data_IF_974434290477
#
_entry.id   IF_974434290477
#
_cell.length_a   1.000
_cell.length_b   1.000
_cell.length_c   1.000
_cell.angle_alpha   90.00
_cell.angle_beta   90.00
_cell.angle_gamma   90.00
#
_symmetry.space_group_name_H-M   'P 1'
#
loop_
_entity.id
_entity.type
_entity.pdbx_description
1 polymer ?
#
# COMPACT_ATOMS: atom_id res chain seq x y z
N UNK A 1 -8.18 24.44 -6.24
CA UNK A 1 -8.84 23.51 -7.27
C UNK A 1 -8.67 22.01 -7.37
N UNK A 2 -8.25 21.37 -6.30
CA UNK A 2 -8.86 19.75 -6.22
C UNK A 2 -10.08 19.42 -6.04
N UNK A 3 -11.14 20.33 -5.56
CA UNK A 3 -12.35 20.11 -4.70
C UNK A 3 -13.97 19.91 -5.82
N UNK A 4 -13.59 20.68 -6.79
CA UNK A 4 -14.82 20.72 -8.09
C UNK A 4 -14.68 19.70 -8.46
N UNK A 5 -14.35 18.86 -9.05
CA UNK A 5 -14.49 17.47 -10.20
C UNK A 5 -14.52 16.02 -8.95
N UNK A 6 -12.76 16.22 -8.87
CA UNK A 6 -12.33 15.30 -8.86
C UNK A 6 -13.25 14.46 -7.29
N UNK A 7 -13.19 15.51 -6.19
CA UNK A 7 -14.38 14.60 -4.87
C UNK A 7 -15.18 13.38 -5.03
N UNK A 8 -14.99 12.39 -4.84
CA UNK A 8 -16.39 11.40 -4.70
C UNK A 8 -17.70 12.00 -4.05
N UNK A 9 -17.36 12.66 -3.27
CA UNK A 9 -18.39 13.47 -2.15
C UNK A 9 -19.67 14.52 -3.40
N UNK A 10 -18.99 14.97 -4.86
CA UNK A 10 -19.44 16.01 -5.41
C UNK A 10 -20.62 14.90 -5.94
N UNK A 11 -21.79 15.45 -5.90
CA UNK A 11 -23.18 15.10 -6.58
C UNK A 11 -23.33 15.26 -8.18
N UNK A 12 -22.99 14.15 -9.37
CA UNK A 12 -23.17 14.72 -10.85
C UNK A 12 -23.89 14.05 -11.57
N UNK A 13 -24.77 13.59 -10.31
CA UNK A 13 -26.28 13.21 -10.86
C UNK A 13 -27.67 14.96 -11.42
N UNK A 14 -28.81 14.29 -12.15
CA UNK A 14 -29.52 15.51 -12.52
C UNK A 14 -30.11 16.49 -11.01
N UNK A 15 -30.45 17.26 -11.54
CA UNK A 15 -30.78 18.52 -10.42
C UNK A 15 -32.61 17.79 -9.61
N UNK A 16 -32.15 17.56 -8.30
CA UNK A 16 -33.94 17.47 -8.02
C UNK A 16 -35.14 18.68 -7.77
N UNK A 17 -35.95 18.86 -7.89
CA UNK A 17 -36.58 19.89 -7.46
C UNK A 17 -36.64 20.47 -6.51
N UNK A 18 -36.29 19.58 -5.02
CA UNK A 18 -36.37 20.20 -3.54
C UNK A 18 -34.96 20.91 -3.88
N UNK A 19 -33.87 20.49 -4.25
CA UNK A 19 -32.33 20.92 -4.77
C UNK A 19 -32.62 22.47 -5.16
N UNK A 20 -33.67 22.80 -6.40
CA UNK A 20 -34.16 24.05 -7.06
C UNK A 20 -34.55 24.54 -6.22
N UNK A 21 -35.64 24.32 -5.23
CA UNK A 21 -35.96 25.62 -4.63
C UNK A 21 -35.49 26.00 -3.45
N UNK A 22 -34.57 25.37 -2.91
CA UNK A 22 -33.50 25.26 -2.12
C UNK A 22 -32.42 26.57 -2.31
N UNK A 23 -32.04 26.24 -3.95
CA UNK A 23 -31.01 26.99 -4.49
C UNK A 23 -31.33 28.59 -4.54
N UNK A 24 -32.83 28.27 -5.15
CA UNK A 24 -33.92 29.91 -5.66
C UNK A 24 -33.75 30.75 -4.14
N UNK A 25 -34.17 29.70 -2.94
CA UNK A 25 -34.80 30.51 -1.93
C UNK A 25 -33.19 31.16 -1.28
N UNK A 26 -32.01 30.50 -1.48
CA UNK A 26 -30.34 30.88 -1.08
C UNK A 26 -30.20 31.93 -1.65
N UNK A 27 -30.68 31.53 -2.95
CA UNK A 27 -30.09 33.30 -3.93
C UNK A 27 -30.42 34.12 -4.02
N UNK A 28 -31.98 34.73 -3.46
CA UNK A 28 -32.91 35.06 -3.02
C UNK A 28 -32.16 35.83 -1.68
N UNK A 29 -31.72 35.58 -0.48
CA UNK A 29 -31.09 35.74 1.03
C UNK A 29 -29.84 36.03 0.54
N UNK A 30 -28.67 35.51 -0.08
CA UNK A 30 -27.35 35.93 0.09
C UNK A 30 -27.26 36.06 -1.94
N UNK A 31 -27.26 36.95 -2.36
CA UNK A 31 -27.17 37.24 -4.05
C UNK A 31 -25.50 37.13 -4.10
N UNK A 32 -25.16 36.37 -5.31
CA UNK A 32 -23.93 36.40 -5.73
C UNK A 32 -23.17 35.49 -4.63
N UNK A 33 -23.34 34.84 -3.73
CA UNK A 33 -22.42 34.13 -2.75
C UNK A 33 -22.36 32.70 -2.99
N UNK A 34 -22.18 32.31 -3.63
CA UNK A 34 -22.29 31.03 -4.38
C UNK A 34 -21.27 29.58 -3.43
N UNK A 35 -20.08 30.02 -2.91
CA UNK A 35 -19.24 29.71 -1.80
C UNK A 35 -20.00 29.05 -0.94
N UNK A 36 -20.89 30.36 -0.06
CA UNK A 36 -21.82 30.04 1.33
C UNK A 36 -23.15 29.19 0.90
N UNK A 37 -23.62 28.92 -0.10
CA UNK A 37 -24.87 28.31 -1.23
C UNK A 37 -24.56 27.25 -0.94
N UNK A 38 -23.14 26.74 -1.76
CA UNK A 38 -22.84 25.66 -2.15
C UNK A 38 -23.50 24.59 -1.62
N UNK A 39 -22.46 24.54 0.20
CA UNK A 39 -22.81 23.80 1.21
C UNK A 39 -23.95 23.43 1.42
N UNK A 40 -24.76 24.32 1.58
CA UNK A 40 -26.19 24.03 1.91
C UNK A 40 -26.80 23.43 0.57
N UNK A 41 -26.88 23.67 -0.51
CA UNK A 41 -27.35 23.10 -1.32
C UNK A 41 -26.92 21.65 -1.73
N UNK A 42 -25.70 21.27 -1.03
CA UNK A 42 -25.02 19.82 -1.22
C UNK A 42 -24.49 19.45 -2.50
N UNK A 43 -24.12 20.91 -3.21
CA UNK A 43 -23.36 20.44 -4.41
C UNK A 43 -22.19 21.84 -4.57
N UNK A 44 -21.46 21.65 -5.94
CA UNK A 44 -20.42 22.77 -5.84
C UNK A 44 -20.86 24.22 -6.62
N UNK A 45 -19.54 24.97 -5.66
CA UNK A 45 -20.36 26.45 -6.18
C UNK A 45 -20.94 27.14 -7.67
N UNK A 46 -19.93 26.33 -8.21
CA UNK A 46 -19.87 26.53 -9.87
C UNK A 46 -21.14 25.83 -10.39
N UNK A 47 -21.50 24.26 -10.35
CA UNK A 47 -23.09 23.30 -10.13
C UNK A 47 -23.97 24.70 -10.27
N UNK A 48 -23.85 25.19 -8.82
CA UNK A 48 -25.18 25.94 -8.34
C UNK A 48 -25.29 27.57 -8.77
N UNK A 49 -24.14 28.34 -9.76
CA UNK A 49 -24.22 29.25 -10.39
C UNK A 49 -24.43 28.61 -12.13
N UNK A 50 -24.01 27.99 -12.41
CA UNK A 50 -24.44 27.17 -13.47
C UNK A 50 -25.97 26.86 -13.93
N UNK A 51 -26.29 26.24 -12.84
CA UNK A 51 -28.03 26.09 -12.83
C UNK A 51 -28.53 26.84 -12.70
N UNK A 52 -28.03 27.78 -11.57
CA UNK A 52 -29.34 29.21 -11.13
C UNK A 52 -28.91 30.13 -12.47
N UNK A 53 -28.42 30.34 -13.31
CA UNK A 53 -28.39 31.10 -14.42
C UNK A 53 -29.39 30.40 -15.71
N UNK A 54 -29.34 28.63 -15.59
CA UNK A 54 -29.84 28.32 -16.73
C UNK A 54 -31.48 28.36 -16.03
N UNK A 55 -31.85 28.33 -14.99
CA UNK A 55 -32.96 28.38 -14.84
C UNK A 55 -33.66 30.06 -14.64
N UNK A 56 -32.99 30.80 -14.67
CA UNK A 56 -33.24 32.14 -15.15
C UNK A 56 -33.37 32.27 -16.91
N UNK A 57 -32.41 31.60 -17.45
CA UNK A 57 -32.70 31.57 -19.50
C UNK A 57 -34.01 30.90 -19.59
N UNK A 58 -34.30 29.95 -18.72
CA UNK A 58 -35.41 29.23 -18.76
C UNK A 58 -36.94 29.90 -18.29
N UNK A 59 -36.61 30.70 -17.70
CA UNK A 59 -37.80 31.58 -17.45
C UNK A 59 -38.06 32.65 -18.57
N UNK A 60 -36.85 33.10 -18.82
CA UNK A 60 -36.87 34.08 -19.50
C UNK A 60 -37.86 33.86 -20.98
N UNK A 61 -37.17 32.67 -21.07
CA UNK A 61 -37.89 32.32 -22.69
C UNK A 61 -39.22 31.84 -22.76
N UNK A 62 -39.39 31.05 -21.97
CA UNK A 62 -41.21 30.77 -21.40
C UNK A 62 -41.92 31.70 -21.29
N UNK A 63 -41.42 33.43 -21.02
CA UNK A 63 -42.24 34.80 -20.78
C UNK A 63 -42.08 35.75 -22.15
N UNK A 64 -41.80 35.10 -23.21
CA UNK A 64 -40.91 36.26 -23.99
C UNK A 64 -40.76 35.85 -25.80
N UNK A 65 -41.54 34.61 -25.64
CA UNK A 65 -41.63 34.25 -27.18
C UNK A 65 -42.85 33.32 -27.30
N UNK A 66 -44.03 33.58 -28.07
CA UNK A 66 -44.77 32.53 -29.08
C UNK A 66 -43.91 32.45 -29.88
N UNK A 67 -43.60 31.31 -30.61
CA UNK A 67 -43.39 30.98 -32.15
C UNK A 67 -41.75 30.28 -32.04
N UNK A 68 -41.48 29.05 -32.27
CA UNK A 68 -40.63 28.77 -33.02
C UNK A 68 -39.46 27.09 -32.50
N UNK A 69 -39.99 26.22 -32.76
CA UNK A 69 -39.05 25.04 -33.22
C UNK A 69 -37.82 25.03 -31.51
N UNK A 70 -38.05 23.79 -30.89
CA UNK A 70 -37.21 23.68 -29.71
C UNK A 70 -36.14 22.63 -30.02
N UNK A 71 -35.34 23.05 -31.36
CA UNK A 71 -34.09 22.17 -31.65
C UNK A 71 -32.98 23.36 -31.64
N UNK A 72 -33.12 24.27 -31.93
CA UNK A 72 -31.82 25.25 -32.73
C UNK A 72 -31.60 26.53 -31.62
N UNK A 73 -32.17 26.82 -30.69
CA UNK A 73 -31.22 27.81 -29.33
C UNK A 73 -30.17 27.01 -28.51
N UNK A 74 -30.57 26.18 -28.29
CA UNK A 74 -29.18 24.97 -27.49
C UNK A 74 -27.74 25.17 -28.45
N UNK A 75 -28.27 25.16 -29.72
CA UNK A 75 -26.72 24.94 -30.37
C UNK A 75 -25.88 26.76 -30.53
N UNK A 76 -26.29 27.66 -30.25
CA UNK A 76 -25.91 29.47 -30.24
C UNK A 76 -25.85 29.88 -28.94
N UNK A 77 -25.93 28.90 -27.94
CA UNK A 77 -25.47 29.82 -26.55
C UNK A 77 -24.32 30.27 -26.33
N UNK A 78 -24.25 31.69 -26.30
CA UNK A 78 -22.73 32.37 -26.28
C UNK A 78 -21.76 32.03 -25.45
N UNK A 79 -22.52 31.04 -23.95
CA UNK A 79 -21.39 30.83 -23.48
C UNK A 79 -21.20 29.22 -23.59
N UNK A 80 -21.13 28.92 -24.88
CA UNK A 80 -20.06 26.92 -25.11
C UNK A 80 -19.25 27.96 -26.25
N UNK A 81 -17.90 27.77 -25.57
CA UNK A 81 -16.73 27.41 -26.51
C UNK A 81 -16.89 27.01 -27.77
N UNK A 82 -16.88 28.23 -28.50
CA UNK A 82 -16.44 28.26 -30.03
C UNK A 82 -15.24 27.08 -30.22
N UNK A 83 -15.40 26.70 -31.29
CA UNK A 83 -14.20 25.96 -32.17
C UNK A 83 -12.58 26.44 -31.90
N UNK A 84 -11.83 26.20 -31.06
CA UNK A 84 -10.50 27.61 -30.61
C UNK A 84 -10.29 27.97 -29.93
N UNK A 85 -11.71 28.21 -28.92
CA UNK A 85 -11.24 29.12 -27.55
C UNK A 85 -11.08 28.10 -26.23
N UNK A 86 -10.05 28.60 -25.64
CA UNK A 86 -9.26 27.74 -24.05
C UNK A 86 -10.33 28.13 -23.52
N UNK A 87 -10.89 26.74 -22.85
CA UNK A 87 -12.13 27.16 -21.74
C UNK A 87 -11.15 27.84 -20.52
N UNK A 88 -11.69 29.11 -19.95
CA UNK A 88 -11.22 29.82 -18.84
C UNK A 88 -11.31 28.53 -16.96
N UNK A 89 -12.10 27.55 -17.33
CA UNK A 89 -12.31 26.98 -16.36
C UNK A 89 -12.62 25.43 -16.85
N UNK A 90 -11.40 24.95 -17.17
CA UNK A 90 -11.21 23.12 -17.09
C UNK A 90 -11.22 22.31 -16.07
N UNK A 91 -10.84 22.50 -14.91
CA UNK A 91 -11.45 22.21 -13.75
C UNK A 91 -12.38 22.06 -13.61
N UNK A 92 -14.03 22.21 -13.72
CA UNK A 92 -15.13 22.02 -13.66
C UNK A 92 -15.72 20.82 -14.53
N UNK A 93 -14.88 20.48 -15.51
CA UNK A 93 -15.36 19.61 -16.29
C UNK A 93 -14.48 17.98 -16.18
N UNK A 94 -15.49 16.74 -16.69
CA UNK A 94 -14.81 15.93 -16.27
C UNK A 94 -13.34 15.50 -17.33
N UNK A 95 -12.18 14.96 -16.13
CA UNK A 95 -11.24 14.92 -16.40
C UNK A 95 -11.31 13.84 -17.95
N UNK A 96 -10.92 13.99 -18.89
CA UNK A 96 -10.69 13.41 -20.58
C UNK A 96 -9.99 11.85 -20.02
N UNK A 97 -10.53 10.32 -21.01
CA UNK A 97 -9.94 9.48 -20.34
C UNK A 97 -8.64 9.40 -21.48
N UNK A 98 -7.27 9.18 -20.46
CA UNK A 98 -6.08 8.77 -20.73
C UNK A 98 -6.00 8.22 -22.09
N UNK A 99 -5.25 9.00 -22.80
CA UNK A 99 -5.03 8.09 -24.35
C UNK A 99 -4.46 6.78 -24.13
N UNK A 100 -4.86 5.98 -24.85
CA UNK A 100 -4.46 4.11 -25.16
C UNK A 100 -3.15 4.06 -24.69
N UNK A 101 -2.37 5.01 -25.93
CA UNK A 101 -0.86 5.06 -26.35
C UNK A 101 -0.45 6.29 -25.30
N UNK A 102 -0.46 6.12 -24.01
CA UNK A 102 0.33 7.11 -23.12
C UNK A 102 1.88 7.04 -23.66
N UNK A 103 2.57 8.59 -23.00
CA UNK A 103 3.67 8.89 -23.56
C UNK A 103 5.08 8.12 -22.91
N UNK A 104 6.23 8.18 -23.19
CA UNK A 104 7.09 7.40 -21.57
C UNK A 104 7.20 8.36 -21.37
N UNK A 105 7.60 9.20 -21.15
CA UNK A 105 7.83 10.29 -19.98
C UNK A 105 6.13 10.17 -19.05
N UNK A 106 5.37 10.02 -19.62
CA UNK A 106 3.80 9.94 -18.64
C UNK A 106 3.79 8.67 -17.39
N UNK A 107 4.34 7.52 -18.53
CA UNK A 107 4.33 6.44 -17.84
C UNK A 107 5.56 6.15 -17.04
N UNK A 108 6.65 6.68 -17.52
CA UNK A 108 7.41 6.95 -16.51
C UNK A 108 7.55 7.39 -14.94
N UNK A 109 6.71 8.62 -15.02
CA UNK A 109 5.97 9.33 -13.98
C UNK A 109 5.44 9.01 -13.17
N UNK A 110 4.10 7.84 -13.70
CA UNK A 110 3.15 6.80 -13.23
C UNK A 110 3.79 5.70 -12.62
N UNK A 111 4.78 5.43 -12.82
CA UNK A 111 5.72 4.38 -12.60
C UNK A 111 6.30 4.44 -11.12
N UNK A 112 6.87 5.69 -10.99
CA UNK A 112 7.74 6.23 -10.02
C UNK A 112 7.08 6.91 -9.21
N UNK A 113 5.34 6.94 -9.18
CA UNK A 113 4.43 7.57 -8.71
C UNK A 113 4.34 5.82 -7.95
N UNK A 114 3.95 5.03 -8.62
CA UNK A 114 3.37 3.57 -7.83
C UNK A 114 4.74 3.06 -7.12
N UNK A 115 5.63 3.34 -7.45
CA UNK A 115 7.29 2.54 -7.10
C UNK A 115 7.20 3.89 -4.97
N UNK A 116 7.24 5.07 -5.04
CA UNK A 116 7.56 5.71 -3.75
C UNK A 116 5.92 5.63 -3.02
N UNK A 117 4.79 5.20 -3.67
CA UNK A 117 3.53 4.87 -2.88
C UNK A 117 3.62 3.39 -2.02
N UNK A 118 4.26 2.35 -2.99
CA UNK A 118 4.70 0.94 -2.37
C UNK A 118 5.74 1.04 -1.59
N UNK A 119 6.55 2.02 -0.68
CA UNK A 119 7.81 2.38 -0.41
C UNK A 119 7.66 3.08 0.65
N UNK A 120 6.64 1.88 1.67
CA UNK A 120 6.63 2.89 3.46
C UNK A 120 7.55 3.11 4.08
N UNK A 121 8.73 2.48 3.99
CA UNK A 121 9.98 2.02 4.81
C UNK A 121 11.14 3.24 4.49
N UNK A 122 11.21 3.93 5.54
CA UNK A 122 11.89 5.07 5.60
C UNK A 122 13.49 4.75 5.85
N UNK A 123 14.32 5.46 5.48
CA UNK A 123 16.03 5.22 5.00
C UNK A 123 16.60 4.80 6.30
N UNK A 124 16.44 4.52 7.29
CA UNK A 124 16.88 3.47 8.54
C UNK A 124 16.29 2.58 8.61
N UNK A 125 14.85 1.96 8.11
CA UNK A 125 14.39 0.42 7.86
C UNK A 125 15.59 0.24 6.69
N UNK A 126 15.67 0.56 5.41
CA UNK A 126 16.40 -0.09 4.50
C UNK A 126 17.47 -0.01 4.90
N UNK A 127 18.11 0.75 5.30
CA UNK A 127 19.62 0.27 6.01
C UNK A 127 19.94 -0.88 6.57
N UNK A 128 19.03 -0.56 7.80
CA UNK A 128 19.27 -2.12 8.62
C UNK A 128 18.86 -3.32 8.01
N UNK A 129 18.06 -3.54 6.82
CA UNK A 129 17.56 -4.59 6.09
C UNK A 129 19.04 -4.90 5.44
N UNK A 130 19.41 -3.93 4.95
CA UNK A 130 20.79 -4.43 3.70
C UNK A 130 21.81 -4.64 4.77
N UNK A 131 22.18 -3.87 6.13
CA UNK A 131 23.46 -4.50 7.29
C UNK A 131 23.29 -5.57 7.58
N UNK A 132 21.84 -5.78 7.47
CA UNK A 132 21.58 -7.50 7.87
C UNK A 132 21.91 -8.26 6.79
N UNK A 133 21.03 -8.20 6.04
CA UNK A 133 21.70 -9.00 4.54
C UNK A 133 23.50 -8.98 4.78
N UNK A 134 24.14 -8.15 4.70
CA UNK A 134 25.33 -7.91 4.10
C UNK A 134 25.80 -8.69 5.86
N UNK A 135 25.29 -9.16 6.79
CA UNK A 135 26.30 -9.63 8.11
C UNK A 135 25.92 -11.21 8.08
N UNK A 136 25.01 -11.42 7.27
CA UNK A 136 24.40 -12.89 7.05
C UNK A 136 25.15 -13.73 5.94
N UNK A 137 25.54 -12.42 4.65
CA UNK A 137 26.46 -13.23 3.75
C UNK A 137 27.98 -13.33 4.19
N UNK A 138 28.51 -12.38 5.17
CA UNK A 138 29.35 -12.32 5.94
C UNK A 138 29.42 -13.97 6.74
N UNK A 139 28.67 -14.08 7.53
CA UNK A 139 28.98 -15.22 8.12
C UNK A 139 28.70 -16.39 7.01
N UNK A 140 27.66 -16.60 6.53
CA UNK A 140 28.30 -17.53 5.15
C UNK A 140 29.46 -17.71 4.37
N UNK A 141 30.03 -16.55 4.12
CA UNK A 141 31.29 -17.03 3.73
C UNK A 141 32.58 -17.25 4.79
N UNK A 142 32.18 -16.66 5.73
CA UNK A 142 33.19 -17.01 6.66
C UNK A 142 33.45 -18.42 7.17
N UNK A 143 31.69 -19.31 7.20
CA UNK A 143 31.10 -20.80 7.74
C UNK A 143 32.25 -21.24 6.26
N UNK A 144 32.00 -20.73 5.03
CA UNK A 144 32.58 -21.85 3.81
C UNK A 144 33.88 -21.83 4.23
N UNK A 145 34.57 -20.43 4.24
CA UNK A 145 36.06 -20.81 4.34
C UNK A 145 36.63 -21.65 5.65
N UNK A 146 35.91 -21.50 6.44
CA UNK A 146 36.21 -23.03 7.79
C UNK A 146 35.71 -23.97 7.37
N UNK A 147 35.03 -24.11 6.77
CA UNK A 147 34.56 -25.94 5.80
C UNK A 147 35.80 -25.70 4.93
N UNK A 148 35.61 -25.51 4.37
CA UNK A 148 37.47 -25.84 3.08
C UNK A 148 38.49 -25.73 4.00
N UNK A 149 38.83 -24.85 5.00
CA UNK A 149 39.95 -25.23 5.98
C UNK A 149 40.29 -26.36 6.73
N UNK A 150 38.61 -27.04 7.48
CA UNK A 150 38.49 -27.92 7.53
C UNK A 150 38.73 -28.68 7.19
N UNK A 151 38.09 -29.41 5.75
CA UNK A 151 38.33 -30.22 4.56
C UNK A 151 39.73 -30.41 4.28
N UNK A 152 40.63 -29.58 4.02
CA UNK A 152 42.18 -29.56 4.25
C UNK A 152 43.01 -29.96 5.51
N UNK A 153 41.91 -30.35 6.56
CA UNK A 153 42.54 -30.61 7.99
C UNK A 153 42.82 -29.35 9.03
N UNK A 154 42.87 -28.34 8.17
CA UNK A 154 43.27 -27.29 9.18
C UNK A 154 42.25 -26.89 10.02
N UNK A 155 42.62 -26.69 11.56
CA UNK A 155 41.30 -26.61 12.24
C UNK A 155 42.00 -25.20 12.94
N UNK A 156 40.84 -24.13 12.52
CA UNK A 156 41.04 -22.60 12.83
C UNK A 156 40.65 -23.10 14.54
N UNK A 157 41.28 -22.11 15.55
CA UNK A 157 41.47 -21.69 16.87
C UNK A 157 40.29 -20.41 16.74
N UNK A 158 39.13 -20.30 17.65
CA UNK A 158 38.28 -18.98 17.74
C UNK A 158 39.26 -18.22 18.54
N UNK A 159 39.74 -16.78 17.99
CA UNK A 159 39.77 -15.86 18.38
C UNK A 159 39.16 -14.93 19.66
N UNK A 160 39.29 -15.61 20.73
CA UNK A 160 38.77 -14.66 21.93
C UNK A 160 38.92 -13.06 21.82
N UNK A 161 37.74 -12.77 21.17
CA UNK A 161 37.65 -11.28 21.60
C UNK A 161 37.71 -10.76 22.99
N UNK A 162 38.43 -9.68 23.47
CA UNK A 162 37.96 -8.90 24.47
C UNK A 162 37.04 -8.69 24.64
N UNK A 163 35.77 -8.99 25.59
CA UNK A 163 33.98 -8.69 25.38
C UNK A 163 33.93 -7.67 26.12
N UNK A 164 32.81 -7.07 26.24
CA UNK A 164 32.91 -5.56 26.52
C UNK A 164 30.89 -6.29 27.10
N UNK A 165 30.75 -7.32 26.48
CA UNK A 165 29.53 -7.91 26.22
C UNK A 165 29.06 -9.46 27.23
N UNK A 166 28.24 -9.64 27.64
CA UNK A 166 27.91 -11.15 28.14
C UNK A 166 27.78 -11.85 27.24
N UNK A 167 28.51 -12.88 27.09
CA UNK A 167 27.98 -14.22 26.30
C UNK A 167 27.13 -15.49 26.58
N UNK A 168 25.48 -15.03 26.02
CA UNK A 168 24.90 -16.07 26.11
C UNK A 168 25.08 -17.40 25.91
N UNK A 169 25.56 -17.63 25.26
CA UNK A 169 25.95 -19.09 24.64
C UNK A 169 27.11 -19.81 25.39
N UNK A 170 27.69 -19.49 26.46
CA UNK A 170 28.70 -19.39 27.97
C UNK A 170 27.69 -19.60 29.17
N UNK A 171 27.35 -18.29 29.27
CA UNK A 171 26.87 -18.25 30.59
C UNK A 171 25.48 -17.92 31.00
N UNK A 172 24.61 -18.63 31.70
CA UNK A 172 23.37 -17.77 31.85
C UNK A 172 23.30 -16.35 32.78
N UNK A 173 22.90 -15.56 31.55
CA UNK A 173 22.46 -14.46 32.85
C UNK A 173 21.14 -14.18 33.80
N UNK A 174 21.44 -13.38 34.73
CA UNK A 174 20.39 -13.35 35.63
C UNK A 174 19.98 -14.70 35.81
N UNK A 175 20.81 -15.83 35.92
CA UNK A 175 20.23 -16.96 36.54
C UNK A 175 19.16 -16.92 37.88
N UNK A 176 18.35 -16.96 37.87
CA UNK A 176 17.96 -17.31 39.15
C UNK A 176 17.34 -18.62 39.85
N UNK A 177 17.80 -19.25 40.82
CA UNK A 177 18.04 -20.61 41.45
C UNK A 177 16.34 -20.70 42.17
N UNK A 178 15.86 -22.04 41.60
CA UNK A 178 14.49 -21.97 41.90
C UNK A 178 15.01 -21.79 43.72
N UNK A 179 13.72 -21.98 44.30
CA UNK A 179 13.88 -21.33 45.76
C UNK A 179 13.32 -23.05 46.20
N UNK A 180 14.19 -23.35 47.43
CA UNK A 180 13.66 -24.32 48.08
C UNK A 180 12.00 -25.15 48.41
N UNK A 181 11.88 -25.97 47.40
CA UNK A 181 10.19 -26.60 47.63
C UNK A 181 10.03 -27.06 48.84
N UNK A 182 9.07 -28.02 48.98
CA UNK A 182 8.39 -28.48 49.94
C UNK A 182 8.73 -29.94 49.42
N UNK A 183 8.93 -30.32 48.03
CA UNK A 183 9.01 -31.49 47.94
C UNK A 183 10.67 -32.03 47.22
N UNK A 184 11.21 -33.01 48.12
CA UNK A 184 12.71 -33.28 47.04
C UNK A 184 12.74 -33.62 45.82
N UNK A 185 13.55 -32.78 44.93
CA UNK A 185 14.18 -33.14 43.67
C UNK A 185 15.31 -33.57 43.78
N UNK A 186 15.75 -34.57 44.09
CA UNK A 186 17.08 -35.00 44.10
C UNK A 186 17.12 -35.91 42.66
N UNK A 187 16.23 -36.34 42.81
CA UNK A 187 16.19 -37.69 41.74
C UNK A 187 16.27 -37.23 40.69
N UNK A 188 14.76 -36.09 40.07
CA UNK A 188 14.71 -35.44 38.49
C UNK A 188 15.72 -34.73 38.59
N UNK A 189 16.69 -34.16 39.65
CA UNK A 189 17.79 -33.69 39.12
C UNK A 189 19.10 -34.27 38.91
N UNK A 190 19.31 -35.48 39.13
CA UNK A 190 20.04 -36.54 39.04
C UNK A 190 20.02 -37.23 37.28
N UNK A 191 18.46 -37.74 37.30
CA UNK A 191 17.90 -38.15 36.08
C UNK A 191 18.14 -37.09 34.84
N UNK A 192 18.42 -35.94 34.84
CA UNK A 192 18.33 -34.32 33.99
C UNK A 192 20.26 -34.25 33.91
N UNK A 193 20.67 -34.53 35.03
CA UNK A 193 22.09 -34.73 34.74
C UNK A 193 23.05 -35.57 33.86
N UNK A 194 22.24 -37.17 34.24
CA UNK A 194 22.41 -38.05 33.54
C UNK A 194 21.96 -37.63 31.80
N UNK A 195 20.83 -37.64 31.93
CA UNK A 195 20.21 -36.76 30.37
C UNK A 195 20.95 -35.71 29.55
N UNK A 196 21.79 -34.84 30.32
CA UNK A 196 22.96 -33.70 29.36
C UNK A 196 23.94 -33.95 29.39
N UNK A 197 24.49 -35.56 29.98
CA UNK A 197 25.94 -35.89 29.75
C UNK A 197 25.56 -37.23 28.79
N UNK A 198 24.63 -37.98 28.22
CA UNK A 198 23.90 -38.39 27.10
C UNK A 198 24.57 -37.90 26.25
N UNK A 199 25.43 -38.28 25.50
CA UNK A 199 25.99 -37.88 24.06
C UNK A 199 24.88 -37.77 22.69
N UNK A 200 24.13 -38.46 22.94
CA UNK A 200 22.82 -38.03 21.97
C UNK A 200 21.63 -36.89 21.96
N UNK A 201 21.75 -36.39 23.53
CA UNK A 201 21.14 -35.22 23.88
C UNK A 201 22.14 -34.26 23.44
N UNK A 202 23.03 -34.14 23.45
CA UNK A 202 24.13 -32.73 22.81
C UNK A 202 25.17 -32.81 21.14
N UNK A 203 25.15 -33.63 20.78
CA UNK A 203 25.95 -33.96 19.83
C UNK A 203 25.35 -35.27 18.93
N UNK A 204 25.11 -35.33 17.46
CA UNK A 204 24.99 -35.59 16.49
C UNK A 204 23.15 -36.42 16.16
N UNK A 205 22.70 -36.60 16.70
CA UNK A 205 21.16 -37.38 16.25
C UNK A 205 20.26 -35.77 15.80
N UNK A 206 20.68 -34.36 15.52
CA UNK A 206 20.04 -33.79 14.70
C UNK A 206 21.39 -34.11 13.30
N UNK A 207 21.21 -35.21 13.03
CA UNK A 207 21.79 -35.84 11.66
C UNK A 207 21.35 -34.70 10.80
N UNK A 208 22.39 -33.73 9.80
CA UNK A 208 21.67 -32.76 9.11
C UNK A 208 21.18 -33.60 7.58
N UNK A 209 20.49 -34.75 7.35
CA UNK A 209 19.92 -35.38 6.57
C UNK A 209 18.77 -35.09 7.32
N UNK A 210 18.12 -35.57 8.57
CA UNK A 210 16.76 -35.54 8.89
C UNK A 210 16.43 -34.59 9.08
N UNK A 211 16.91 -33.15 9.44
CA UNK A 211 16.78 -31.57 9.51
C UNK A 211 16.18 -31.55 7.92
N UNK A 212 17.51 -31.96 6.57
CA UNK A 212 16.80 -30.99 5.26
C UNK A 212 16.20 -31.91 4.61
N UNK A 213 15.66 -33.50 4.66
CA UNK A 213 14.60 -33.93 4.34
C UNK A 213 12.87 -33.59 4.56
N UNK A 214 12.79 -33.54 6.31
CA UNK A 214 11.26 -33.28 6.91
C UNK A 214 11.33 -31.80 6.28
N UNK A 215 12.27 -30.70 6.07
CA UNK A 215 11.74 -29.49 5.91
C UNK A 215 11.69 -29.44 4.20
N UNK A 216 12.52 -29.60 3.32
CA UNK A 216 12.28 -30.01 2.59
C UNK A 216 10.96 -31.03 1.85
N UNK A 217 10.61 -31.35 1.98
CA UNK A 217 9.48 -32.81 1.62
C UNK A 217 7.98 -31.51 2.16
N UNK A 218 8.62 -30.98 3.19
CA UNK A 218 7.19 -29.71 3.97
C UNK A 218 6.68 -29.17 3.08
N UNK A 219 7.50 -28.07 2.41
CA UNK A 219 8.12 -27.26 1.14
C UNK A 219 7.22 -27.99 0.26
N UNK A 220 7.67 -28.79 -0.47
CA UNK A 220 7.47 -29.10 -1.75
C UNK A 220 5.70 -30.08 -1.96
N UNK A 221 5.32 -30.70 -0.54
CA UNK A 221 3.78 -30.97 -0.38
C UNK A 221 2.61 -29.87 -0.77
N UNK A 222 3.31 -28.18 -0.41
CA UNK A 222 2.85 -27.43 0.00
C UNK A 222 3.05 -26.81 -1.47
N UNK A 223 3.85 -26.64 -2.12
CA UNK A 223 3.15 -25.91 -3.58
C UNK A 223 2.23 -26.58 -4.49
N UNK A 224 1.27 -25.79 -5.17
CA UNK A 224 0.29 -26.32 -6.34
C UNK A 224 1.39 -27.43 -7.26
N UNK A 225 0.80 -27.94 -7.85
CA UNK A 225 1.35 -28.81 -8.72
C UNK A 225 1.07 -27.76 -10.03
N UNK A 226 1.75 -27.53 -10.90
CA UNK A 226 1.52 -26.88 -11.71
C UNK A 226 1.40 -27.68 -12.77
N UNK A 227 -0.42 -28.24 -13.32
CA UNK A 227 -0.71 -28.63 -14.16
C UNK A 227 -0.64 -27.84 -15.42
N UNK A 228 0.71 -28.35 -16.41
CA UNK A 228 1.09 -28.24 -17.92
C UNK A 228 -0.25 -28.10 -18.70
N UNK A 229 -1.01 -27.02 -19.04
CA UNK A 229 -2.29 -27.12 -20.12
C UNK A 229 -1.54 -27.85 -21.30
N UNK A 230 -2.64 -29.02 -21.25
CA UNK A 230 -2.19 -29.63 -22.27
C UNK A 230 -2.59 -28.56 -23.62
N UNK A 231 -1.85 -27.94 -24.33
CA UNK A 231 -1.99 -27.49 -25.47
C UNK A 231 -3.07 -28.53 -26.41
N UNK A 232 -4.40 -28.71 -27.11
CA UNK A 232 -5.08 -29.12 -27.98
C UNK A 232 -4.80 -28.64 -29.22
N UNK A 233 -4.22 -28.86 -29.96
CA UNK A 233 -4.26 -28.53 -31.64
C UNK A 233 -5.68 -28.71 -32.05
N UNK A 234 -6.05 -27.68 -32.27
CA UNK A 234 -7.24 -27.42 -33.36
C UNK A 234 -6.64 -26.72 -34.63
#
# INVERSE_FOLDING_TARGET
MKYEWLDPSIKKTEWNREEEEKLLHMAKLMPNQWRTIAPIVGRTAAQCLQHYERLLDMAQDSGGAAGGEGGAAMADDPRRLRPGEIDPHPETKPARPDPIDMDEDEKEMLSEARARLANTRGKKAKRKAREKQLEEAKRLATLQKRRELKAAGIEKTANRKRRKYIDYGKEIPFQRNAPAGFYDVSEEAQVAKKARQDPSFSTKEISCKNWRNTRWNKKMKGLPKKTNPKFRKS
#
